data_IF_841620121515
#
_entry.id   IF_841620121515
#
_cell.length_a   1.000
_cell.length_b   1.000
_cell.length_c   1.000
_cell.angle_alpha   90.00
_cell.angle_beta   90.00
_cell.angle_gamma   90.00
#
_symmetry.space_group_name_H-M   'P 1'
#
loop_
_entity.id
_entity.type
_entity.pdbx_description
1 polymer ?
#
# COMPACT_ATOMS: atom_id res chain seq x y z
N UNK A 1 -5.67 7.15 -18.76
CA UNK A 1 -4.73 6.70 -18.14
C UNK A 1 -5.33 7.53 -16.55
N UNK A 2 -5.38 6.85 -15.68
CA UNK A 2 -5.90 7.62 -14.17
C UNK A 2 -4.77 7.63 -13.37
N UNK A 3 -4.51 8.90 -13.33
CA UNK A 3 -3.47 9.50 -12.13
C UNK A 3 -3.95 8.89 -10.98
N UNK A 4 -3.24 8.87 -9.80
CA UNK A 4 -3.70 8.78 -8.63
C UNK A 4 -4.53 9.44 -8.14
N UNK A 5 -5.91 9.82 -7.88
CA UNK A 5 -6.80 10.44 -8.15
C UNK A 5 -7.50 10.54 -6.17
N UNK A 6 -5.87 10.51 -5.63
CA UNK A 6 -6.21 10.96 -3.85
C UNK A 6 -7.11 12.30 -3.64
N UNK A 7 -7.76 12.43 -2.98
CA UNK A 7 -8.91 13.62 -2.12
C UNK A 7 -7.44 13.93 -1.62
N UNK A 8 -6.20 13.77 -0.96
CA UNK A 8 -5.50 14.78 0.00
C UNK A 8 -3.96 14.27 -1.19
N UNK A 9 -3.08 15.24 -0.16
CA UNK A 9 -1.38 15.00 -0.29
C UNK A 9 -1.31 13.94 -0.11
N UNK A 10 -0.27 13.40 -0.90
CA UNK A 10 0.15 12.01 -0.02
C UNK A 10 2.38 12.32 -0.01
N UNK A 11 2.70 12.09 1.04
CA UNK A 11 3.43 12.62 0.81
C UNK A 11 4.37 11.39 0.69
N UNK A 12 4.96 10.95 -0.90
CA UNK A 12 4.78 9.90 -0.89
C UNK A 12 6.32 9.00 -0.74
N UNK A 13 7.60 10.39 -0.86
CA UNK A 13 8.75 10.05 0.36
C UNK A 13 8.82 9.12 1.43
N UNK A 14 8.06 9.84 2.28
CA UNK A 14 7.74 9.52 4.02
C UNK A 14 7.04 8.28 3.48
N UNK A 15 6.46 7.92 3.16
CA UNK A 15 5.47 6.45 2.62
C UNK A 15 6.27 5.62 2.13
N UNK A 16 7.28 6.39 1.25
CA UNK A 16 8.43 5.22 0.92
C UNK A 16 9.42 4.26 1.85
N UNK A 17 10.04 5.48 2.88
CA UNK A 17 10.69 5.28 3.69
C UNK A 17 9.90 4.53 5.01
N UNK A 18 8.81 4.69 4.94
CA UNK A 18 7.76 3.80 5.76
C UNK A 18 7.81 2.71 5.86
N UNK A 19 7.44 2.30 4.45
CA UNK A 19 7.29 0.82 4.03
C UNK A 19 8.33 0.23 4.03
N UNK A 20 9.57 0.95 3.75
CA UNK A 20 10.99 0.02 3.78
C UNK A 20 11.28 -0.29 5.03
N UNK A 21 11.57 0.62 6.15
CA UNK A 21 11.29 0.52 7.73
C UNK A 21 10.85 -0.94 8.33
N UNK A 22 9.35 -0.99 7.48
CA UNK A 22 8.38 -2.05 8.03
C UNK A 22 8.31 -3.04 7.56
N UNK A 23 9.22 -3.63 6.30
CA UNK A 23 9.40 -4.42 5.31
C UNK A 23 7.60 -4.86 4.53
N UNK A 24 6.92 -3.68 4.39
CA UNK A 24 6.04 -3.34 3.69
C UNK A 24 6.29 -3.87 1.77
N UNK A 25 5.30 -4.60 1.41
CA UNK A 25 5.89 -5.05 0.17
C UNK A 25 4.44 -4.22 -0.88
N UNK A 26 3.51 -3.98 -0.16
CA UNK A 26 2.54 -3.30 -0.75
C UNK A 26 1.76 -2.25 -0.01
N UNK A 27 1.58 -0.72 -0.17
CA UNK A 27 0.60 -0.11 0.31
C UNK A 27 -0.38 0.30 -0.30
N UNK A 28 -1.51 0.52 0.13
CA UNK A 28 -2.70 0.53 -0.73
C UNK A 28 -3.37 1.74 0.10
N UNK A 29 -4.13 2.69 -0.80
CA UNK A 29 -5.15 3.20 0.23
C UNK A 29 -6.70 2.83 -0.44
N UNK A 30 -7.70 2.70 0.33
CA UNK A 30 -8.91 2.33 -0.12
C UNK A 30 -10.26 3.29 0.68
N UNK A 31 -11.29 2.53 0.58
CA UNK A 31 -12.62 3.82 1.36
C UNK A 31 -12.87 5.09 1.14
N UNK A 32 -12.90 5.70 1.91
CA UNK A 32 -13.32 7.08 2.02
C UNK A 32 -12.18 7.91 0.90
N UNK A 33 -10.69 7.92 1.29
CA UNK A 33 -10.24 8.79 0.64
C UNK A 33 -9.90 8.88 -0.97
N UNK A 34 -10.52 8.02 -1.78
CA UNK A 34 -10.81 7.84 -2.32
C UNK A 34 -11.99 8.36 -3.58
N UNK A 35 -12.73 9.10 -2.54
CA UNK A 35 -14.15 9.27 -3.08
C UNK A 35 -14.40 11.07 -3.18
N UNK A 36 -14.95 11.12 -3.83
CA UNK A 36 -15.18 12.95 -4.29
C UNK A 36 -16.29 13.08 -3.08
N UNK A 37 -16.48 12.69 -2.03
CA UNK A 37 -17.16 13.06 -0.51
C UNK A 37 -16.30 12.74 0.60
N UNK A 38 -14.92 12.53 0.30
CA UNK A 38 -13.98 12.94 1.37
C UNK A 38 -13.95 14.01 2.33
N UNK A 39 -14.13 13.63 3.56
CA UNK A 39 -14.20 15.17 4.25
C UNK A 39 -12.69 14.92 4.98
N UNK A 40 -12.78 16.44 5.42
CA UNK A 40 -11.63 16.56 6.37
C UNK A 40 -11.32 15.92 7.64
N UNK A 41 -12.05 15.37 8.21
CA UNK A 41 -12.16 14.87 9.50
C UNK A 41 -12.49 13.12 9.27
N UNK A 42 -12.77 12.55 7.81
CA UNK A 42 -12.67 11.13 7.85
C UNK A 42 -11.20 10.68 7.78
N UNK A 43 -11.23 9.19 8.51
CA UNK A 43 -10.20 8.65 8.23
C UNK A 43 -9.87 8.08 7.13
N UNK A 44 -8.30 7.88 7.48
CA UNK A 44 -7.36 7.26 6.32
C UNK A 44 -7.57 5.86 6.27
N UNK A 45 -7.84 5.09 5.20
CA UNK A 45 -8.00 3.57 4.94
C UNK A 45 -6.85 3.33 4.54
N UNK A 46 -5.70 2.44 5.06
CA UNK A 46 -4.53 2.13 4.25
C UNK A 46 -4.68 0.66 4.57
N UNK A 47 -3.84 -0.22 3.18
CA UNK A 47 -4.34 -1.74 2.89
C UNK A 47 -2.52 -1.78 3.12
N UNK A 48 -2.25 -2.74 3.82
CA UNK A 48 -0.88 -3.08 3.51
C UNK A 48 0.15 -4.06 3.50
N UNK A 49 0.75 -4.47 2.80
CA UNK A 49 0.81 -6.17 2.88
C UNK A 49 2.54 -6.51 3.12
N UNK A 50 2.59 -7.23 4.25
CA UNK A 50 4.38 -7.19 4.58
C UNK A 50 5.12 -8.56 3.65
N UNK A 51 6.35 -8.31 3.88
CA UNK A 51 7.06 -9.35 3.42
C UNK A 51 6.63 -10.43 4.27
N UNK A 52 6.36 -11.76 3.77
CA UNK A 52 6.31 -13.15 4.42
C UNK A 52 7.24 -13.46 5.68
N UNK A 53 8.31 -13.19 5.44
CA UNK A 53 9.43 -13.09 6.63
C UNK A 53 9.33 -12.05 7.65
N UNK A 54 8.73 -11.09 7.26
CA UNK A 54 8.92 -10.07 8.18
C UNK A 54 7.94 -10.41 9.52
N UNK A 55 8.60 -10.30 10.88
CA UNK A 55 7.85 -10.96 11.94
C UNK A 55 6.96 -9.83 12.74
N UNK A 56 6.11 -9.40 13.28
CA UNK A 56 5.84 -8.26 14.10
C UNK A 56 4.48 -8.45 14.64
N UNK A 57 4.02 -7.84 15.63
CA UNK A 57 3.40 -8.36 16.78
C UNK A 57 2.29 -7.35 17.11
N UNK A 58 1.79 -6.92 18.39
CA UNK A 58 1.01 -5.98 18.53
C UNK A 58 1.22 -4.84 18.66
N UNK A 59 2.41 -4.26 18.99
CA UNK A 59 3.00 -3.37 19.55
C UNK A 59 3.15 -2.41 18.23
N UNK A 60 4.62 -3.50 17.54
CA UNK A 60 4.47 -2.76 16.19
C UNK A 60 3.40 -2.23 15.83
N UNK A 61 1.98 -3.03 15.49
CA UNK A 61 1.27 -2.49 14.70
C UNK A 61 0.28 -1.09 15.48
N UNK A 62 0.64 -1.33 16.51
CA UNK A 62 0.38 0.04 17.53
C UNK A 62 1.22 1.32 16.74
N UNK A 63 2.49 0.60 17.03
CA UNK A 63 3.59 2.07 16.94
C UNK A 63 3.61 2.56 14.96
N UNK A 64 3.34 1.30 14.06
CA UNK A 64 2.93 1.74 12.82
C UNK A 64 1.60 2.64 12.42
N UNK A 65 0.63 2.38 13.21
CA UNK A 65 -0.18 3.09 13.51
C UNK A 65 0.20 5.16 13.78
N UNK A 66 0.48 4.90 14.85
CA UNK A 66 0.76 6.65 15.35
C UNK A 66 1.93 6.93 14.44
N UNK A 67 2.70 6.43 13.58
CA UNK A 67 3.36 6.92 12.52
C UNK A 67 2.89 7.15 11.58
N UNK A 68 1.53 6.62 11.26
CA UNK A 68 0.88 6.69 10.11
C UNK A 68 0.26 7.90 10.18
N UNK A 69 -0.43 8.01 11.42
CA UNK A 69 -1.35 9.50 11.82
C UNK A 69 -0.78 10.70 12.22
N UNK A 70 0.78 10.56 12.69
CA UNK A 70 1.58 11.69 12.27
C UNK A 70 1.87 12.08 11.18
N UNK A 71 1.94 11.17 10.14
CA UNK A 71 2.22 11.19 8.84
C UNK A 71 1.45 12.26 8.03
N UNK A 72 0.10 11.74 8.73
CA UNK A 72 -1.21 11.76 7.65
C UNK A 72 -1.92 13.28 8.66
N UNK A 73 -1.42 13.53 9.50
CA UNK A 73 -1.88 14.84 10.45
C UNK A 73 -3.33 14.48 10.98
N UNK A 74 -3.93 12.83 10.94
CA UNK A 74 -5.39 12.46 10.89
C UNK A 74 -5.29 11.33 11.55
N UNK A 75 -6.22 10.60 11.68
CA UNK A 75 -6.59 8.97 11.95
C UNK A 75 -6.26 7.88 10.88
N UNK A 76 -5.86 6.78 10.85
CA UNK A 76 -5.81 6.15 10.11
C UNK A 76 -6.44 4.70 10.72
N UNK A 77 -6.39 4.13 9.66
CA UNK A 77 -7.03 2.56 9.92
C UNK A 77 -5.95 1.58 8.91
N UNK A 78 -5.24 1.21 9.87
CA UNK A 78 -4.14 0.13 9.22
C UNK A 78 -4.62 -1.31 9.31
N UNK A 79 -5.00 -1.59 7.51
CA UNK A 79 -5.43 -3.09 7.89
C UNK A 79 -4.19 -3.82 7.00
N UNK A 80 -4.23 -5.17 7.06
CA UNK A 80 -3.27 -6.47 6.85
C UNK A 80 -4.05 -6.91 5.68
N UNK A 81 -3.29 -6.81 4.94
CA UNK A 81 -4.46 -7.43 3.48
C UNK A 81 -4.62 -9.31 3.36
N UNK A 82 -3.72 -9.63 4.06
CA UNK A 82 -4.19 -10.98 4.05
C UNK A 82 -5.13 -11.52 5.01
N UNK A 83 -5.67 -10.37 6.21
CA UNK A 83 -6.69 -9.91 6.84
C UNK A 83 -8.21 -10.10 5.76
N UNK A 84 -7.50 -9.43 4.90
CA UNK A 84 -9.47 -9.13 4.56
C UNK A 84 -9.63 -10.24 3.09
N UNK A 85 -8.48 -10.98 2.57
CA UNK A 85 -8.96 -11.70 1.40
C UNK A 85 -9.27 -12.87 2.48
N UNK A 86 -8.59 -13.42 3.92
CA UNK A 86 -9.50 -14.66 4.88
C UNK A 86 -10.80 -14.16 5.14
N UNK A 87 -11.06 -13.06 5.25
CA UNK A 87 -12.29 -13.07 5.53
C UNK A 87 -13.76 -13.64 5.39
N UNK A 88 -14.81 -13.99 5.97
CA UNK A 88 -15.79 -14.24 5.50
C UNK A 88 -16.78 -13.64 4.87
N UNK A 89 -16.90 -12.28 5.03
CA UNK A 89 -17.61 -11.57 4.34
C UNK A 89 -16.71 -10.86 2.99
N UNK A 90 -17.65 -11.48 2.16
CA UNK A 90 -16.99 -11.55 0.93
C UNK A 90 -17.11 -10.62 0.06
N UNK A 91 -18.62 -9.75 0.34
CA UNK A 91 -18.81 -8.37 0.11
C UNK A 91 -18.02 -7.31 0.49
N UNK A 92 -17.70 -6.98 1.74
CA UNK A 92 -16.60 -6.12 2.51
C UNK A 92 -14.94 -6.51 1.53
N UNK A 93 -14.66 -7.54 1.56
CA UNK A 93 -13.44 -8.23 0.91
C UNK A 93 -13.59 -7.31 -0.46
N UNK A 94 -14.60 -7.92 -1.36
CA UNK A 94 -14.85 -7.45 -2.72
C UNK A 94 -14.69 -5.99 -2.89
N UNK A 95 -15.68 -5.11 -2.38
CA UNK A 95 -15.32 -3.71 -1.93
C UNK A 95 -13.83 -3.23 -1.73
N UNK A 96 -13.72 -3.65 -1.05
CA UNK A 96 -11.84 -3.15 -0.10
C UNK A 96 -10.51 -3.48 -1.21
N UNK A 97 -10.88 -4.61 -2.04
CA UNK A 97 -9.74 -5.01 -2.70
C UNK A 97 -9.95 -4.57 -4.16
N UNK A 98 -10.97 -4.50 -4.54
CA UNK A 98 -11.31 -3.98 -5.95
C UNK A 98 -11.15 -2.38 -5.85
N UNK A 99 -11.37 -1.68 -4.77
CA UNK A 99 -11.57 -0.06 -4.77
C UNK A 99 -9.98 0.20 -4.22
N UNK A 100 -9.03 -0.77 -3.93
CA UNK A 100 -7.39 -0.33 -3.23
C UNK A 100 -7.12 -0.14 -4.68
N UNK A 101 -6.36 1.01 -3.69
CA UNK A 101 -5.18 2.10 -5.20
C UNK A 101 -4.22 1.82 -4.95
N UNK A 102 -3.02 0.73 -5.12
CA UNK A 102 -1.47 0.91 -4.74
C UNK A 102 -0.39 1.87 -4.96
N UNK A 103 0.11 2.44 -4.12
CA UNK A 103 0.39 3.62 -3.89
C UNK A 103 2.13 3.56 -3.73
N UNK A 104 2.79 2.14 -3.30
CA UNK A 104 3.84 1.42 -2.84
C UNK A 104 3.84 0.03 -3.12
N UNK A 105 4.99 -0.22 -4.05
CA UNK A 105 5.52 0.22 -4.59
C UNK A 105 5.71 1.32 -6.19
N UNK A 106 5.77 2.57 -6.05
CA UNK A 106 5.87 3.17 -7.22
C UNK A 106 5.81 3.01 -8.09
N UNK A 107 5.23 2.55 -9.17
CA UNK A 107 5.54 1.56 -10.38
C UNK A 107 5.86 3.10 -11.07
N UNK A 108 6.84 3.08 -11.79
CA UNK A 108 7.61 4.12 -12.75
C UNK A 108 7.05 3.65 -13.64
N UNK A 109 6.07 3.89 -14.64
CA UNK A 109 6.19 3.68 -15.98
C UNK A 109 7.30 4.35 -16.60
N UNK A 110 8.31 3.49 -16.50
CA UNK A 110 9.38 3.65 -17.83
C UNK A 110 8.33 3.46 -18.93
N UNK A 111 8.36 4.47 -19.93
CA UNK A 111 7.83 4.32 -21.00
C UNK A 111 9.42 3.91 -22.13
N UNK A 112 9.40 2.84 -21.90
CA UNK A 112 10.28 2.27 -23.04
C UNK A 112 9.74 2.43 -24.12
N UNK A 113 10.16 3.70 -25.05
CA UNK A 113 9.79 3.80 -26.56
C UNK A 113 10.26 2.00 -27.05
N UNK A 114 9.51 1.40 -27.93
CA UNK A 114 9.52 0.02 -28.37
C UNK A 114 10.92 -0.16 -28.54
N UNK A 115 10.56 -1.52 -27.35
CA UNK A 115 11.48 -2.82 -27.17
C UNK A 115 10.91 -4.37 -26.66
N UNK A 116 11.17 -5.16 -27.56
CA UNK A 116 10.69 -6.41 -27.67
C UNK A 116 10.74 -7.18 -26.12
N UNK A 117 9.34 -8.07 -25.44
CA UNK A 117 9.79 -8.72 -24.40
C UNK A 117 10.80 -9.51 -24.49
N UNK A 118 11.78 -9.31 -23.76
CA UNK A 118 12.44 -10.27 -22.70
C UNK A 118 12.17 -10.70 -21.27
N UNK A 119 11.77 -12.37 -20.86
CA UNK A 119 11.71 -13.13 -20.07
C UNK A 119 13.30 -12.60 -19.66
N UNK A 120 13.40 -12.26 -18.17
CA UNK A 120 14.61 -12.45 -17.64
C UNK A 120 14.61 -13.59 -16.96
N UNK A 121 15.63 -14.82 -17.40
CA UNK A 121 15.52 -16.09 -16.79
C UNK A 121 16.89 -15.56 -15.31
N UNK A 122 16.47 -16.08 -14.92
CA UNK A 122 16.94 -15.71 -13.28
C UNK A 122 18.26 -16.88 -13.44
N UNK A 123 19.06 -16.87 -13.76
CA UNK A 123 20.65 -17.63 -14.39
C UNK A 123 20.92 -17.76 -12.81
N UNK A 124 21.16 -18.25 -11.78
CA UNK A 124 21.65 -18.36 -10.52
C UNK A 124 23.36 -18.53 -11.25
N UNK A 125 23.89 -18.21 -11.31
CA UNK A 125 25.82 -18.25 -11.07
C UNK A 125 26.23 -16.72 -11.38
N UNK A 126 26.71 -16.26 -9.84
CA UNK A 126 27.43 -15.43 -9.36
C UNK A 126 28.06 -15.56 -8.00
N UNK A 127 28.37 -16.27 -7.65
CA UNK A 127 29.54 -16.68 -6.53
C UNK A 127 29.70 -18.23 -6.78
N UNK A 128 31.08 -18.25 -7.33
CA UNK A 128 31.75 -19.28 -7.29
C UNK A 128 31.77 -20.35 -8.43
#
# INVERSE_FOLDING_TARGET
MSAITSNIHLPLAEINQFCHRWHITEFALFGSVLREDFRHDSDIDVLVTFDPQFQRGFAETLQMRQELETLFGREVDLIVKAAIERSENWLRRQNILESARVIYPIKQFILIPQFKKYEVKNDRNYFQ
#
